data_IF_564264630891
#
_entry.id   IF_564264630891
#
_cell.length_a   1.000
_cell.length_b   1.000
_cell.length_c   1.000
_cell.angle_alpha   90.00
_cell.angle_beta   90.00
_cell.angle_gamma   90.00
#
_symmetry.space_group_name_H-M   'P 1'
#
loop_
_entity.id
_entity.type
_entity.pdbx_description
1 polymer ?
#
# COMPACT_ATOMS: atom_id res chain seq x y z
N UNK A 1 10.85 20.16 -8.40
CA UNK A 1 11.66 20.18 -9.49
C UNK A 1 10.83 21.06 -10.75
N UNK A 2 11.11 21.84 -11.36
CA UNK A 2 10.04 22.76 -12.70
C UNK A 2 9.17 21.81 -13.26
N UNK A 3 9.75 20.62 -13.84
CA UNK A 3 8.55 20.25 -14.37
C UNK A 3 7.42 18.85 -13.25
N UNK A 4 7.86 18.86 -12.41
CA UNK A 4 6.59 18.72 -11.43
C UNK A 4 5.83 19.87 -11.15
N UNK A 5 6.16 21.10 -11.03
CA UNK A 5 5.37 22.28 -10.78
C UNK A 5 4.37 22.63 -11.94
N UNK A 6 5.33 22.45 -13.18
CA UNK A 6 4.44 22.56 -14.70
C UNK A 6 3.16 21.34 -14.83
N UNK A 7 3.64 20.15 -14.08
CA UNK A 7 2.30 19.46 -14.77
C UNK A 7 0.95 19.02 -13.59
N UNK A 8 0.79 19.98 -12.76
CA UNK A 8 -0.33 19.98 -11.78
C UNK A 8 -1.32 21.38 -11.96
N UNK A 9 -0.80 21.66 -13.42
CA UNK A 9 -2.16 22.09 -13.83
C UNK A 9 -3.11 21.98 -14.76
N UNK A 10 -3.09 20.83 -15.04
CA UNK A 10 -3.60 20.01 -16.08
C UNK A 10 -4.32 18.64 -15.62
N UNK A 11 -3.68 18.18 -15.10
CA UNK A 11 -4.65 16.48 -15.34
C UNK A 11 -4.22 16.30 -13.61
N UNK A 12 -5.17 16.82 -12.53
CA UNK A 12 -5.47 16.49 -11.26
C UNK A 12 -4.56 15.79 -10.58
N UNK A 13 -3.59 16.19 -10.73
CA UNK A 13 -2.03 15.56 -10.03
C UNK A 13 -2.06 16.64 -8.69
N UNK A 14 -1.62 15.95 -7.40
CA UNK A 14 -1.61 16.50 -6.34
C UNK A 14 -0.73 17.71 -6.30
N UNK A 15 -1.17 18.92 -5.77
CA UNK A 15 -0.31 20.59 -5.89
C UNK A 15 1.02 20.05 -4.80
N UNK A 16 2.00 19.38 -5.52
CA UNK A 16 3.55 19.34 -4.81
C UNK A 16 4.11 20.10 -4.42
N UNK A 17 3.67 21.64 -5.28
CA UNK A 17 4.82 23.10 -4.55
C UNK A 17 4.42 23.21 -3.09
N UNK A 18 3.35 22.50 -2.38
CA UNK A 18 3.36 23.17 -1.17
C UNK A 18 2.83 21.76 -0.42
N UNK A 19 3.35 20.35 -1.16
CA UNK A 19 3.22 19.21 -0.03
C UNK A 19 4.20 19.50 0.78
N UNK A 20 4.23 18.94 2.17
CA UNK A 20 4.80 18.69 3.10
C UNK A 20 5.87 17.72 3.34
N UNK A 21 4.98 16.97 2.48
CA UNK A 21 6.06 15.36 1.92
C UNK A 21 6.73 15.27 0.99
N UNK A 22 8.39 15.09 1.33
CA UNK A 22 9.58 15.17 0.53
C UNK A 22 9.66 14.13 -0.59
N UNK A 23 9.27 13.07 0.05
CA UNK A 23 9.69 11.72 -0.59
C UNK A 23 9.27 11.91 -1.86
N UNK A 24 7.59 12.15 -2.17
CA UNK A 24 6.87 12.00 -3.12
C UNK A 24 6.37 13.38 -3.69
N UNK A 25 8.21 14.26 -3.75
CA UNK A 25 8.32 15.76 -4.55
C UNK A 25 8.01 15.79 -5.97
N UNK A 26 8.08 14.33 -6.58
CA UNK A 26 8.58 13.62 -7.74
C UNK A 26 7.40 13.29 -8.28
N UNK A 27 6.32 12.97 -7.62
CA UNK A 27 4.92 12.70 -7.87
C UNK A 27 4.52 12.93 -9.19
N UNK A 28 3.83 12.80 -10.49
CA UNK A 28 3.48 13.03 -11.58
C UNK A 28 4.38 13.22 -12.64
N UNK A 29 5.35 13.65 -12.26
CA UNK A 29 6.43 13.37 -13.33
C UNK A 29 7.22 12.31 -14.29
N UNK A 30 6.72 11.10 -13.26
CA UNK A 30 7.37 9.78 -13.91
C UNK A 30 5.89 8.78 -13.35
N UNK A 31 5.76 8.12 -13.93
CA UNK A 31 4.68 6.59 -13.85
C UNK A 31 4.71 5.91 -12.71
N UNK A 32 4.91 5.47 -11.80
CA UNK A 32 5.12 4.50 -10.48
C UNK A 32 5.07 2.67 -11.30
N UNK A 33 6.53 2.73 -9.92
CA UNK A 33 6.76 1.30 -10.74
C UNK A 33 6.59 0.26 -9.28
N UNK A 34 5.37 0.16 -9.25
CA UNK A 34 4.96 -0.47 -8.51
C UNK A 34 5.57 -2.36 -8.42
N UNK A 35 6.06 -2.64 -6.97
CA UNK A 35 6.49 -4.27 -7.38
C UNK A 35 5.55 -4.93 -6.19
N UNK A 36 5.05 -5.85 -6.46
CA UNK A 36 4.18 -6.50 -5.32
C UNK A 36 4.71 -7.69 -5.11
N UNK A 37 5.00 -8.18 -3.88
CA UNK A 37 5.29 -9.98 -3.49
C UNK A 37 4.85 -10.29 -1.95
N UNK A 38 4.78 -11.71 -1.89
CA UNK A 38 3.76 -12.40 -0.94
C UNK A 38 5.32 -12.44 0.26
N UNK A 39 4.65 -13.16 1.21
CA UNK A 39 5.04 -13.48 2.50
C UNK A 39 5.98 -15.06 1.42
N UNK A 40 6.79 -15.62 2.47
CA UNK A 40 7.38 -16.72 2.28
C UNK A 40 6.57 -17.76 2.29
N UNK A 41 6.54 -18.62 1.28
CA UNK A 41 5.82 -19.98 1.44
C UNK A 41 4.09 -19.74 1.20
N UNK A 42 3.77 -19.10 0.56
CA UNK A 42 2.83 -18.91 0.09
C UNK A 42 1.29 -19.51 -0.49
N UNK A 43 -0.06 -19.77 0.46
CA UNK A 43 -1.09 -20.28 -0.12
C UNK A 43 -1.35 -19.93 -1.66
N UNK A 44 -2.14 -20.87 -2.10
CA UNK A 44 -3.10 -20.81 -3.26
C UNK A 44 -4.00 -19.64 -3.61
N UNK A 45 -4.47 -19.39 -2.26
CA UNK A 45 -5.57 -18.30 -2.53
C UNK A 45 -4.69 -16.89 -2.14
N UNK A 46 -3.57 -16.97 -1.34
CA UNK A 46 -2.71 -15.46 -1.41
C UNK A 46 -2.24 -15.07 -2.80
N UNK A 47 -1.50 -16.27 -3.63
CA UNK A 47 -1.23 -16.36 -5.03
C UNK A 47 -2.35 -15.71 -6.23
N UNK A 48 -3.71 -15.99 -5.40
CA UNK A 48 -4.83 -15.40 -6.36
C UNK A 48 -5.20 -14.12 -5.92
N UNK A 49 -5.36 -13.79 -4.60
CA UNK A 49 -5.23 -12.23 -4.55
C UNK A 49 -4.16 -11.44 -4.82
N UNK A 50 -3.01 -11.56 -4.62
CA UNK A 50 -1.80 -11.01 -5.28
C UNK A 50 -1.91 -10.55 -6.61
N UNK A 51 -2.72 -11.73 -7.52
CA UNK A 51 -3.25 -11.24 -9.13
C UNK A 51 -4.04 -10.35 -9.32
N UNK A 52 -5.28 -10.48 -8.41
CA UNK A 52 -6.20 -9.82 -8.21
C UNK A 52 -5.95 -7.84 -7.85
N UNK A 53 -5.14 -7.81 -7.02
CA UNK A 53 -4.53 -7.19 -6.18
C UNK A 53 -3.45 -6.17 -7.59
N UNK A 54 -2.54 -6.87 -8.16
CA UNK A 54 -2.57 -6.57 -9.28
C UNK A 54 -3.07 -5.96 -10.42
N UNK A 55 -3.94 -6.32 -10.60
CA UNK A 55 -5.05 -5.56 -11.31
C UNK A 55 -5.77 -3.71 -10.97
N UNK A 56 -5.40 -3.92 -9.60
CA UNK A 56 -6.30 -2.70 -8.77
C UNK A 56 -4.70 -1.83 -9.34
N UNK A 57 -3.32 -1.64 -9.42
CA UNK A 57 -2.56 -1.17 -9.41
C UNK A 57 -2.41 -0.96 -11.16
N UNK A 58 -1.94 -0.11 -11.82
CA UNK A 58 -1.56 0.15 -12.87
C UNK A 58 -0.22 -0.01 -13.21
N UNK A 59 0.51 -0.63 -13.86
CA UNK A 59 2.01 -0.87 -13.84
C UNK A 59 2.59 -1.46 -12.85
N UNK A 60 1.75 -2.54 -12.12
CA UNK A 60 1.88 -3.50 -11.00
C UNK A 60 2.76 -4.17 -11.66
N UNK A 61 4.01 -4.94 -10.77
CA UNK A 61 4.68 -6.29 -11.34
C UNK A 61 4.36 -7.21 -10.29
N UNK A 62 4.35 -8.23 -10.70
CA UNK A 62 4.52 -9.21 -9.51
C UNK A 62 5.86 -9.89 -9.92
N UNK A 63 6.30 -10.17 -8.30
CA UNK A 63 7.87 -11.20 -8.02
C UNK A 63 7.17 -12.22 -7.52
N UNK A 64 7.89 -13.20 -7.48
CA UNK A 64 7.68 -14.81 -6.58
C UNK A 64 8.88 -14.71 -5.63
N UNK A 65 8.34 -14.66 -4.50
CA UNK A 65 8.90 -14.78 -3.22
C UNK A 65 10.49 -15.60 -3.62
N UNK A 66 10.22 -16.84 -3.52
CA UNK A 66 10.95 -18.15 -3.32
C UNK A 66 11.84 -18.08 -2.19
N UNK A 67 12.97 -18.63 -1.97
CA UNK A 67 13.68 -18.57 -1.37
C UNK A 67 14.49 -17.02 -0.78
N UNK A 68 14.24 -15.82 -1.36
CA UNK A 68 14.50 -15.01 -1.31
C UNK A 68 14.38 -13.98 -0.09
N UNK A 69 15.77 -13.27 0.77
CA UNK A 69 15.35 -12.98 1.85
C UNK A 69 14.90 -11.75 1.14
N UNK A 70 14.46 -10.55 2.40
CA UNK A 70 14.16 -9.50 1.88
C UNK A 70 14.95 -8.26 1.67
N UNK A 71 16.06 -8.13 2.54
CA UNK A 71 17.25 -7.46 1.76
C UNK A 71 17.65 -7.83 0.27
N UNK A 72 17.58 -8.64 0.54
CA UNK A 72 17.92 -9.13 -1.37
C UNK A 72 16.72 -8.60 -2.44
N UNK A 73 15.72 -8.70 -2.19
CA UNK A 73 14.65 -8.78 -3.07
C UNK A 73 14.70 -6.91 -2.92
N UNK A 74 14.67 -5.70 -1.66
CA UNK A 74 14.85 -4.60 -1.83
C UNK A 74 15.78 -3.94 -2.69
N UNK A 75 17.10 -4.69 -2.53
CA UNK A 75 18.33 -4.27 -3.40
C UNK A 75 18.20 -4.60 -5.04
N UNK A 76 17.06 -5.42 -5.15
CA UNK A 76 17.02 -6.06 -6.76
C UNK A 76 15.65 -4.56 -7.03
N UNK A 77 14.94 -4.39 -5.61
CA UNK A 77 14.06 -3.05 -6.36
C UNK A 77 14.39 -2.23 -6.81
N UNK A 78 15.53 -1.62 -6.25
CA UNK A 78 16.49 -0.30 -5.80
C UNK A 78 17.43 -0.66 -7.29
N UNK A 79 17.57 -1.38 -7.55
CA UNK A 79 18.38 -1.43 -8.63
C UNK A 79 17.29 -1.66 -9.95
N UNK A 80 16.43 -1.77 -9.74
CA UNK A 80 15.51 -1.65 -11.28
C UNK A 80 14.65 0.03 -11.21
N UNK A 81 14.71 0.37 -10.44
CA UNK A 81 13.99 1.58 -10.28
C UNK A 81 12.68 1.95 -9.68
N UNK A 82 12.47 0.59 -8.61
CA UNK A 82 11.03 0.08 -8.12
C UNK A 82 10.83 1.52 -7.23
N UNK A 83 9.53 1.81 -7.57
CA UNK A 83 8.92 3.48 -6.49
C UNK A 83 8.73 2.54 -5.36
N UNK A 84 7.72 1.50 -5.33
CA UNK A 84 6.99 0.92 -4.24
C UNK A 84 7.13 -0.64 -4.33
N UNK A 85 7.08 -1.34 -3.18
CA UNK A 85 7.11 -2.20 -2.52
C UNK A 85 6.31 -2.87 -2.15
N UNK A 86 5.27 -3.26 -2.25
CA UNK A 86 3.88 -3.78 -1.43
C UNK A 86 4.32 -5.40 -1.22
N UNK A 87 4.12 -5.59 0.17
CA UNK A 87 4.50 -7.19 0.97
C UNK A 87 2.90 -7.70 1.27
N UNK A 88 2.74 -8.64 0.73
CA UNK A 88 1.16 -9.34 1.35
C UNK A 88 1.25 -10.36 1.69
N UNK A 89 0.84 -10.12 3.30
CA UNK A 89 0.72 -11.44 3.96
C UNK A 89 -0.43 -12.20 4.41
N UNK A 90 -0.76 -13.49 4.82
CA UNK A 90 -1.78 -14.28 4.84
C UNK A 90 -1.88 -14.70 6.51
N UNK A 91 -2.72 -14.79 7.06
CA UNK A 91 -3.06 -15.66 7.99
C UNK A 91 -3.79 -16.93 8.09
N UNK A 92 -3.85 -18.21 7.70
CA UNK A 92 -4.66 -19.11 7.61
C UNK A 92 -5.98 -18.57 6.41
N UNK A 93 -5.53 -18.08 5.49
CA UNK A 93 -6.08 -18.47 3.76
C UNK A 93 -7.29 -17.73 4.20
N UNK A 94 -7.81 -17.20 4.67
CA UNK A 94 -8.91 -16.36 4.25
C UNK A 94 -9.16 -15.32 3.70
N UNK A 95 -9.35 -15.40 2.51
CA UNK A 95 -10.07 -14.23 1.87
C UNK A 95 -11.25 -14.38 1.75
N UNK A 96 -12.23 -13.62 2.51
CA UNK A 96 -14.07 -13.77 2.61
C UNK A 96 -14.42 -13.63 0.66
N UNK A 97 -15.73 -13.89 0.66
CA UNK A 97 -16.10 -14.41 -0.68
C UNK A 97 -16.85 -13.16 -0.76
N UNK A 98 -16.86 -12.82 -2.22
CA UNK A 98 -17.83 -11.19 -2.49
C UNK A 98 -19.13 -12.28 -2.96
N UNK A 99 -20.23 -11.23 -2.28
CA UNK A 99 -21.79 -11.23 -2.88
C UNK A 99 -22.82 -10.37 -2.85
N UNK A 100 -23.36 -9.78 -4.02
CA UNK A 100 -24.58 -9.08 -3.97
C UNK A 100 -24.90 -8.15 -4.73
N UNK A 101 -25.76 -8.06 -5.85
CA UNK A 101 -26.49 -6.88 -6.44
C UNK A 101 -27.11 -5.62 -5.49
N UNK A 102 -27.61 -4.50 -6.35
CA UNK A 102 -27.83 -3.97 -7.42
C UNK A 102 -27.77 -2.54 -7.34
N UNK A 103 -26.91 -1.71 -8.44
CA UNK A 103 -27.21 -0.54 -9.33
C UNK A 103 -26.02 -0.86 -10.37
N UNK A 104 -26.04 -1.09 -11.63
CA UNK A 104 -25.27 -1.43 -12.30
C UNK A 104 -23.72 -1.18 -12.54
N UNK A 105 -23.00 -1.32 -11.58
CA UNK A 105 -21.66 -1.35 -11.35
C UNK A 105 -20.90 -2.70 -11.66
N UNK A 106 -20.67 -3.16 -12.24
CA UNK A 106 -20.07 -4.88 -12.19
C UNK A 106 -18.74 -3.98 -11.15
N UNK A 107 -18.71 -5.03 -10.08
CA UNK A 107 -17.74 -5.11 -9.06
C UNK A 107 -16.93 -5.85 -9.58
N UNK A 108 -15.61 -5.53 -10.04
CA UNK A 108 -14.25 -5.99 -10.45
C UNK A 108 -13.57 -5.74 -9.87
N UNK A 109 -12.67 -6.97 -9.00
CA UNK A 109 -11.28 -6.99 -8.21
C UNK A 109 -12.41 -7.28 -6.59
N UNK A 110 -11.41 -7.58 -5.89
CA UNK A 110 -11.45 -8.19 -4.42
C UNK A 110 -12.24 -6.45 -3.71
N UNK A 111 -12.92 -7.05 -2.40
CA UNK A 111 -13.40 -6.04 -1.38
C UNK A 111 -12.42 -6.34 -0.11
N UNK A 112 -11.69 -5.26 0.10
CA UNK A 112 -11.23 -5.16 1.85
C UNK A 112 -11.10 -4.43 2.67
N UNK A 113 -10.69 -4.81 3.62
CA UNK A 113 -10.97 -3.27 4.65
C UNK A 113 -9.29 -3.52 5.03
N UNK A 114 -8.82 -2.01 4.95
CA UNK A 114 -7.50 -1.96 5.76
C UNK A 114 -7.55 -1.27 6.91
N UNK A 115 -6.77 -1.47 7.77
CA UNK A 115 -6.62 -0.89 9.17
C UNK A 115 -5.08 -0.27 9.35
N UNK A 116 -4.73 1.04 8.86
CA UNK A 116 -3.03 1.47 9.13
C UNK A 116 -2.90 0.69 10.32
N UNK A 117 -1.94 0.29 10.80
CA UNK A 117 -0.97 0.46 11.81
C UNK A 117 -0.25 0.90 12.41
N UNK A 118 0.74 1.33 11.82
CA UNK A 118 2.36 2.24 11.86
C UNK A 118 2.79 2.49 10.32
N UNK A 119 3.56 3.80 10.93
CA UNK A 119 4.02 3.97 9.62
C UNK A 119 5.70 4.78 9.82
N UNK A 120 6.33 4.16 9.17
CA UNK A 120 7.85 4.70 9.76
C UNK A 120 8.57 5.14 8.93
N UNK A 121 9.35 6.12 9.00
CA UNK A 121 10.27 6.93 8.32
C UNK A 121 11.35 5.90 7.75
N UNK A 122 11.03 5.20 6.88
CA UNK A 122 12.08 4.10 6.34
C UNK A 122 11.47 3.10 5.67
N UNK A 123 12.63 2.33 4.80
CA UNK A 123 12.17 1.26 3.79
C UNK A 123 12.02 -0.08 4.90
N UNK A 124 11.84 -0.79 4.10
CA UNK A 124 11.86 -2.28 5.69
C UNK A 124 12.92 -3.28 5.84
N UNK A 125 14.02 -2.55 5.02
CA UNK A 125 15.36 -3.54 5.55
C UNK A 125 15.44 -2.74 6.92
N UNK A 126 15.21 -1.47 7.06
CA UNK A 126 16.00 -1.05 8.59
C UNK A 126 14.83 -0.73 8.86
N UNK A 127 13.57 -1.17 9.24
CA UNK A 127 12.63 -1.10 10.00
C UNK A 127 12.77 -0.68 11.93
N UNK A 128 13.70 -1.66 12.12
CA UNK A 128 14.38 -1.48 13.41
C UNK A 128 15.11 0.05 14.00
N UNK A 129 15.59 0.65 12.89
CA UNK A 129 16.08 2.18 13.21
C UNK A 129 15.70 3.06 12.62
N UNK A 130 14.34 2.84 11.62
CA UNK A 130 13.57 4.03 10.94
C UNK A 130 12.70 4.25 12.44
N UNK A 131 12.52 5.99 12.65
CA UNK A 131 11.91 6.74 13.47
C UNK A 131 10.25 6.19 12.80
N UNK A 132 9.70 6.07 13.83
CA UNK A 132 8.04 6.13 13.61
C UNK A 132 7.28 7.08 13.81
N UNK A 133 6.76 7.58 12.24
CA UNK A 133 5.53 8.74 12.35
C UNK A 133 4.35 8.59 13.11
N UNK A 134 3.71 7.46 13.28
CA UNK A 134 2.46 7.29 13.50
C UNK A 134 2.54 5.58 13.71
N UNK A 135 1.88 5.46 15.04
CA UNK A 135 1.69 3.96 15.44
C UNK A 135 0.06 3.73 16.26
N UNK A 136 -0.67 2.78 15.61
CA UNK A 136 -1.68 2.47 16.23
C UNK A 136 -1.34 2.02 17.76
N UNK A 137 -1.90 2.71 18.87
CA UNK A 137 -1.74 2.82 20.34
C UNK A 137 -3.23 1.84 20.91
N UNK A 138 -3.52 0.64 20.82
CA UNK A 138 -5.22 0.27 21.08
C UNK A 138 -5.09 0.15 22.76
N UNK A 139 -4.14 0.14 23.57
CA UNK A 139 -3.88 0.07 24.67
C UNK A 139 -3.85 1.24 25.74
N UNK A 140 -4.11 2.37 24.95
CA UNK A 140 -4.46 3.51 25.66
C UNK A 140 -5.61 3.64 26.78
N UNK A 141 -5.80 4.04 27.37
CA UNK A 141 -6.98 4.31 28.02
C UNK A 141 -7.91 5.74 27.18
N UNK A 142 -7.35 6.36 26.33
CA UNK A 142 -7.96 7.06 25.01
C UNK A 142 -8.04 6.55 23.60
N UNK A 143 -7.01 5.47 23.52
CA UNK A 143 -6.93 5.17 22.13
C UNK A 143 -8.52 4.78 21.59
N UNK A 144 -9.57 4.74 22.30
CA UNK A 144 -11.00 4.41 21.71
C UNK A 144 -11.84 5.77 20.95
N UNK A 145 -11.34 6.80 21.57
CA UNK A 145 -11.69 7.91 21.46
C UNK A 145 -10.79 8.82 20.34
N UNK A 146 -9.73 8.51 20.02
CA UNK A 146 -8.92 9.02 19.10
C UNK A 146 -8.85 8.71 17.63
N UNK A 147 -9.79 9.59 16.90
CA UNK A 147 -9.63 9.23 15.84
C UNK A 147 -8.83 10.42 15.11
N UNK A 148 -7.93 9.42 14.02
CA UNK A 148 -6.61 10.12 13.08
C UNK A 148 -7.28 10.78 11.39
N UNK A 149 -7.77 9.82 11.02
CA UNK A 149 -7.62 9.43 9.35
C UNK A 149 -9.14 9.86 8.99
N UNK A 150 -10.34 9.68 9.71
CA UNK A 150 -11.55 9.94 9.32
C UNK A 150 -12.45 10.39 10.70
N UNK A 151 -13.77 11.94 10.29
CA UNK A 151 -14.34 11.42 11.16
C UNK A 151 -15.55 11.19 12.04
N UNK A 152 -15.79 9.90 11.13
CA UNK A 152 -16.38 8.72 11.33
C UNK A 152 -15.69 7.21 11.80
N UNK A 153 -16.49 6.45 12.72
CA UNK A 153 -15.70 5.05 12.85
C UNK A 153 -16.06 4.29 11.48
N UNK A 154 -15.28 3.83 10.74
CA UNK A 154 -15.35 2.91 9.99
C UNK A 154 -15.30 1.45 10.08
N UNK A 155 -15.57 1.33 11.39
CA UNK A 155 -15.03 0.10 12.18
C UNK A 155 -16.37 -0.24 12.68
N UNK A 156 -17.39 0.29 12.40
CA UNK A 156 -18.98 -0.20 13.27
C UNK A 156 -19.17 -1.33 12.34
N UNK A 157 -19.17 -2.45 12.73
CA UNK A 157 -20.32 -3.14 12.03
C UNK A 157 -21.43 -3.36 11.86
N UNK A 158 -22.31 -3.20 10.42
CA UNK A 158 -23.42 -3.18 10.40
C UNK A 158 -24.17 -4.66 10.66
#
# INVERSE_FOLDING_TARGET
PERAAVIGGFSGGANTLNSQDDEYRYAGVEDPKIMITTSREPSARLKMFVKELRLIFPNSQRMNRGGYEMSQLIHACRANDVTDFIVVHEHRGIPDSLSGKEIELSEIGPRFQMKLYEIKLGTLEALDAADTEWALRPYMNTSSKRRFLSNDDGWTEE
#
